data_IF_459094745568
#
_entry.id   IF_459094745568
#
_cell.length_a   1.000
_cell.length_b   1.000
_cell.length_c   1.000
_cell.angle_alpha   90.00
_cell.angle_beta   90.00
_cell.angle_gamma   90.00
#
_symmetry.space_group_name_H-M   'P 1'
#
loop_
_entity.id
_entity.type
_entity.pdbx_description
1 polymer ?
#
# COMPACT_ATOMS: atom_id res chain seq x y z
N UNK A 1 0.16 -6.30 -3.23
CA UNK A 1 1.60 -5.56 -2.74
C UNK A 1 2.16 -3.70 -2.88
N UNK A 2 2.27 -3.23 -2.47
CA UNK A 2 2.66 -1.58 -2.11
C UNK A 2 3.66 -1.06 -2.88
N UNK A 3 3.27 -0.19 -4.23
CA UNK A 3 4.26 -0.32 -4.98
C UNK A 3 6.43 -0.04 -4.13
N UNK A 4 5.75 1.15 -2.68
CA UNK A 4 7.23 1.41 -2.22
C UNK A 4 7.65 -0.21 -1.48
N UNK A 5 6.74 -1.00 -0.89
CA UNK A 5 7.57 -2.10 -0.41
C UNK A 5 8.56 -3.07 -1.76
N UNK A 6 7.45 -3.21 -3.05
CA UNK A 6 8.59 -3.71 -3.98
C UNK A 6 9.75 -3.48 -4.33
N UNK A 7 9.60 -1.49 -4.67
CA UNK A 7 11.06 -0.79 -4.32
C UNK A 7 12.39 -1.49 -3.43
N UNK A 8 11.60 -0.93 -2.15
CA UNK A 8 12.45 -1.64 -1.16
C UNK A 8 12.96 -2.92 -0.86
N UNK A 9 12.14 -4.12 -1.46
CA UNK A 9 12.71 -5.19 -1.63
C UNK A 9 13.84 -5.61 -2.75
N UNK A 10 13.46 -5.13 -3.78
CA UNK A 10 14.45 -5.11 -5.00
C UNK A 10 15.63 -4.03 -4.31
N UNK A 11 15.36 -3.37 -3.71
CA UNK A 11 16.78 -2.17 -3.81
C UNK A 11 17.54 -3.36 -2.25
N UNK A 12 17.07 -3.75 -1.37
CA UNK A 12 17.38 -4.82 -0.39
C UNK A 12 18.33 -5.98 -1.40
N UNK A 13 17.78 -6.44 -2.25
CA UNK A 13 18.26 -8.01 -2.85
C UNK A 13 19.08 -7.48 -3.66
N UNK A 14 19.23 -6.02 -4.62
CA UNK A 14 20.53 -5.34 -5.17
C UNK A 14 21.64 -5.13 -4.19
N UNK A 15 21.04 -4.92 -3.13
CA UNK A 15 22.13 -4.25 -1.89
C UNK A 15 23.39 -5.75 -1.37
N UNK A 16 22.53 -6.49 -1.29
CA UNK A 16 22.73 -7.94 -1.25
C UNK A 16 23.41 -8.78 -1.64
N UNK A 17 23.26 -8.38 -2.80
CA UNK A 17 23.77 -8.83 -4.47
C UNK A 17 25.52 -8.31 -4.42
N UNK A 18 25.15 -6.81 -4.02
CA UNK A 18 26.46 -6.05 -3.98
C UNK A 18 27.46 -6.20 -2.91
N UNK A 19 26.88 -6.93 -1.68
CA UNK A 19 27.79 -7.28 -0.89
C UNK A 19 28.65 -8.32 -1.13
N UNK A 20 27.70 -8.90 -1.72
CA UNK A 20 27.86 -10.41 -2.03
C UNK A 20 29.56 -10.57 -3.05
N UNK A 21 29.36 -9.89 -3.55
CA UNK A 21 30.10 -9.51 -4.88
C UNK A 21 31.54 -9.01 -4.46
N UNK A 22 31.42 -7.82 -3.22
CA UNK A 22 31.93 -7.36 -2.84
C UNK A 22 33.49 -8.02 -2.03
N UNK A 23 32.55 -8.87 -1.06
CA UNK A 23 33.53 -10.28 -0.74
C UNK A 23 33.97 -10.93 -1.45
N UNK A 24 32.97 -11.59 -2.73
CA UNK A 24 33.57 -12.61 -3.40
C UNK A 24 34.82 -12.11 -4.04
N UNK A 25 34.77 -10.75 -4.37
CA UNK A 25 35.97 -10.35 -5.65
C UNK A 25 36.92 -9.89 -3.99
N UNK A 26 36.75 -9.85 -3.19
CA UNK A 26 38.05 -9.63 -2.11
C UNK A 26 38.76 -11.74 -1.71
N UNK A 27 37.71 -12.33 -1.53
CA UNK A 27 38.04 -13.54 -1.41
C UNK A 27 38.89 -13.96 -2.51
N UNK A 28 38.47 -13.73 -3.86
CA UNK A 28 39.37 -14.11 -5.36
C UNK A 28 40.38 -13.54 -5.12
N UNK A 29 41.06 -12.19 -4.77
CA UNK A 29 41.77 -11.27 -4.47
C UNK A 29 43.16 -11.89 -3.82
N UNK A 30 42.71 -12.21 -2.78
CA UNK A 30 43.41 -12.74 -1.89
C UNK A 30 44.04 -14.44 -1.62
N UNK A 31 43.13 -15.20 -2.76
CA UNK A 31 43.45 -16.34 -2.90
C UNK A 31 44.63 -16.18 -3.88
N UNK A 32 44.29 -15.21 -4.92
CA UNK A 32 45.40 -14.82 -5.98
C UNK A 32 46.81 -14.16 -5.47
N UNK A 33 47.38 -13.78 -4.40
CA UNK A 33 47.89 -13.07 -3.69
C UNK A 33 48.69 -14.34 -3.41
N UNK A 34 48.04 -14.94 -1.74
CA UNK A 34 48.76 -15.88 -0.96
C UNK A 34 48.90 -17.47 -1.96
N UNK A 35 48.52 -17.87 -2.63
CA UNK A 35 48.51 -18.82 -3.74
C UNK A 35 48.02 -20.36 -2.90
N UNK A 36 47.38 -19.78 -1.97
CA UNK A 36 46.19 -21.27 -0.95
C UNK A 36 45.34 -20.80 -1.02
N UNK A 37 44.17 -22.27 -1.34
CA UNK A 37 42.93 -21.92 -0.91
C UNK A 37 42.36 -22.30 0.37
N UNK A 38 41.85 -21.54 0.99
CA UNK A 38 41.40 -21.24 2.31
C UNK A 38 40.52 -22.90 3.18
N UNK A 39 40.89 -23.39 4.15
CA UNK A 39 40.40 -24.38 4.29
C UNK A 39 38.89 -24.49 4.64
N UNK A 40 37.95 -23.48 4.84
CA UNK A 40 36.88 -23.44 4.93
C UNK A 40 35.53 -23.99 3.69
N UNK A 41 36.13 -24.98 2.72
CA UNK A 41 35.40 -25.61 1.80
C UNK A 41 34.85 -25.17 0.75
N UNK A 42 34.53 -23.62 1.12
CA UNK A 42 33.45 -22.71 -0.08
C UNK A 42 34.96 -22.36 -1.31
N UNK A 43 34.52 -22.41 -2.58
CA UNK A 43 35.39 -21.72 -3.47
C UNK A 43 35.19 -20.33 -3.47
N UNK A 44 36.02 -19.43 -3.97
CA UNK A 44 35.42 -18.31 -3.60
C UNK A 44 34.56 -17.76 -4.99
N UNK A 45 34.36 -18.54 -6.00
CA UNK A 45 33.66 -18.42 -7.13
C UNK A 45 32.27 -18.35 -6.83
N UNK A 46 32.03 -19.05 -5.75
CA UNK A 46 30.30 -19.54 -5.10
C UNK A 46 29.92 -18.19 -4.85
N UNK A 47 30.11 -17.41 -4.08
CA UNK A 47 29.83 -15.89 -3.46
C UNK A 47 29.46 -15.39 -4.58
N UNK A 48 30.70 -15.21 -5.65
CA UNK A 48 30.80 -14.08 -6.96
C UNK A 48 29.70 -14.53 -8.01
N UNK A 49 29.39 -15.75 -8.11
CA UNK A 49 28.47 -16.22 -9.04
C UNK A 49 27.06 -15.96 -8.67
N UNK A 50 26.85 -16.12 -7.21
CA UNK A 50 25.12 -15.80 -6.74
C UNK A 50 25.29 -14.75 -6.41
N UNK A 51 26.37 -13.69 -6.19
CA UNK A 51 26.44 -11.61 -5.96
C UNK A 51 25.85 -11.76 -7.44
N UNK A 52 25.93 -12.08 -8.08
CA UNK A 52 26.32 -11.61 -9.57
C UNK A 52 24.59 -11.98 -9.93
N UNK A 53 23.86 -12.97 -9.67
CA UNK A 53 23.20 -13.44 -10.42
C UNK A 53 22.06 -12.49 -9.12
N UNK A 54 22.20 -12.16 -8.32
CA UNK A 54 21.42 -11.55 -7.56
C UNK A 54 21.21 -10.03 -7.64
N UNK A 55 22.10 -9.34 -7.94
CA UNK A 55 22.93 -8.13 -8.83
C UNK A 55 21.77 -8.15 -10.07
N UNK A 56 21.92 -8.94 -10.94
CA UNK A 56 21.41 -8.35 -12.44
C UNK A 56 19.82 -8.90 -12.21
N UNK A 57 19.38 -9.75 -11.51
CA UNK A 57 17.85 -10.04 -10.98
C UNK A 57 17.22 -9.07 -10.03
N UNK A 58 18.07 -8.39 -9.41
CA UNK A 58 17.59 -7.58 -8.38
C UNK A 58 17.50 -6.12 -9.67
N UNK A 59 18.54 -5.98 -9.97
CA UNK A 59 18.50 -3.99 -10.67
C UNK A 59 17.51 -4.08 -12.04
N UNK A 60 17.18 -5.44 -12.53
CA UNK A 60 16.75 -5.33 -13.69
C UNK A 60 15.15 -5.10 -13.14
N UNK A 61 14.79 -5.94 -11.92
CA UNK A 61 13.56 -6.00 -11.77
C UNK A 61 13.39 -3.90 -11.16
N UNK A 62 14.34 -3.44 -10.09
CA UNK A 62 14.12 -2.23 -9.57
C UNK A 62 13.56 -1.20 -10.86
N UNK A 63 14.55 -1.24 -12.12
CA UNK A 63 14.94 -0.49 -13.28
C UNK A 63 13.30 -0.98 -13.96
N UNK A 64 12.91 -1.98 -14.37
CA UNK A 64 11.62 -2.20 -14.74
C UNK A 64 10.62 -1.70 -13.59
N UNK A 65 10.52 -1.82 -12.29
CA UNK A 65 9.59 -0.96 -11.40
C UNK A 65 9.35 0.63 -11.86
N UNK A 66 10.43 1.28 -11.57
CA UNK A 66 10.96 2.14 -12.13
C UNK A 66 10.08 2.61 -13.01
N UNK A 67 10.38 2.26 -13.96
CA UNK A 67 9.93 2.45 -15.82
C UNK A 67 8.39 2.44 -15.45
N UNK A 68 8.06 1.79 -15.08
CA UNK A 68 6.69 1.59 -15.07
C UNK A 68 5.79 2.41 -14.28
N UNK A 69 6.40 2.86 -12.91
CA UNK A 69 5.90 4.24 -11.93
C UNK A 69 5.85 5.63 -12.97
N UNK A 70 6.99 5.35 -13.85
CA UNK A 70 6.91 7.02 -14.36
C UNK A 70 5.95 6.81 -15.41
N UNK A 71 5.75 5.37 -16.48
CA UNK A 71 4.58 5.10 -17.18
C UNK A 71 3.23 5.62 -17.34
N UNK A 72 3.08 5.42 -15.96
CA UNK A 72 1.66 5.55 -15.27
C UNK A 72 1.47 7.47 -14.96
N UNK A 73 2.65 7.45 -14.87
CA UNK A 73 2.49 9.28 -13.32
C UNK A 73 2.14 10.29 -15.40
N UNK A 74 3.18 9.26 -16.05
CA UNK A 74 2.99 10.59 -17.59
C UNK A 74 1.38 10.61 -17.96
N UNK A 75 1.13 8.94 -17.93
CA UNK A 75 -0.76 8.79 -18.40
C UNK A 75 -1.77 9.63 -17.58
N UNK A 76 -1.66 9.57 -16.04
CA UNK A 76 -2.26 10.24 -15.52
C UNK A 76 -2.08 11.50 -15.18
N UNK A 77 -0.73 12.56 -15.88
CA UNK A 77 -0.70 13.46 -15.99
C UNK A 77 -1.43 14.13 -17.02
N UNK A 78 -1.67 14.02 -17.99
CA UNK A 78 -1.89 13.93 -19.75
C UNK A 78 -3.84 13.80 -18.98
N UNK A 79 -3.92 12.65 -18.54
CA UNK A 79 -5.65 12.51 -18.17
C UNK A 79 -6.17 13.38 -17.59
N UNK A 80 -5.38 13.93 -16.77
CA UNK A 80 -6.07 15.34 -15.46
C UNK A 80 -5.75 16.76 -16.16
N UNK A 81 -5.40 16.87 -17.51
CA UNK A 81 -5.95 18.51 -18.34
C UNK A 81 -6.81 18.13 -19.01
N UNK A 82 -7.27 16.66 -18.93
CA UNK A 82 -8.56 16.65 -20.11
C UNK A 82 -9.96 16.49 -19.96
N UNK A 83 -10.99 17.01 -20.07
CA UNK A 83 -12.43 15.87 -19.18
C UNK A 83 -12.49 15.27 -20.08
N UNK A 84 -12.19 15.17 -21.36
CA UNK A 84 -12.85 13.64 -22.28
C UNK A 84 -11.83 13.98 -22.75
N UNK A 85 -10.69 12.48 -23.30
CA UNK A 85 -9.71 12.49 -24.28
C UNK A 85 -9.79 10.77 -25.22
N UNK A 86 -9.60 10.89 -26.11
CA UNK A 86 -9.49 9.50 -26.56
C UNK A 86 -7.73 8.43 -25.77
N UNK A 87 -8.13 7.12 -25.86
CA UNK A 87 -7.02 6.57 -26.05
C UNK A 87 -5.76 6.79 -26.63
N UNK A 88 -6.04 6.80 -27.82
CA UNK A 88 -4.75 7.16 -28.92
C UNK A 88 -4.52 8.57 -28.77
N UNK A 89 -5.07 9.69 -28.20
CA UNK A 89 -4.65 10.94 -28.18
C UNK A 89 -3.46 10.97 -26.87
N UNK A 90 -4.37 9.99 -25.73
CA UNK A 90 -3.40 9.53 -24.56
C UNK A 90 -2.49 9.08 -24.76
N UNK A 91 -2.50 7.72 -25.66
CA UNK A 91 -0.64 7.08 -26.19
C UNK A 91 -0.20 8.08 -26.84
N UNK A 92 -0.77 9.32 -27.35
CA UNK A 92 0.37 10.23 -28.59
C UNK A 92 1.02 11.14 -27.70
N UNK A 93 0.41 11.82 -26.59
CA UNK A 93 0.26 12.57 -25.93
C UNK A 93 1.96 12.24 -24.44
N UNK A 94 1.19 11.12 -23.89
CA UNK A 94 2.06 10.34 -22.97
C UNK A 94 3.46 9.78 -23.81
N UNK A 95 3.53 9.75 -24.72
CA UNK A 95 4.82 8.56 -25.40
C UNK A 95 4.75 7.00 -25.19
N UNK A 96 3.58 6.77 -24.87
CA UNK A 96 3.40 5.73 -24.24
C UNK A 96 2.43 4.55 -25.40
N UNK A 97 2.81 3.11 -25.26
CA UNK A 97 2.48 2.48 -26.18
C UNK A 97 1.20 2.32 -25.96
N UNK A 98 0.18 2.11 -27.04
CA UNK A 98 -1.25 2.27 -27.24
C UNK A 98 -1.41 0.44 -26.13
N UNK A 99 -1.09 -0.24 -26.26
CA UNK A 99 -1.62 -1.80 -25.81
C UNK A 99 -1.33 -1.65 -23.99
N UNK A 100 -0.50 -0.82 -23.41
CA UNK A 100 -0.35 -0.19 -22.51
C UNK A 100 -1.23 0.75 -21.76
N UNK A 101 -1.80 1.93 -22.60
CA UNK A 101 -2.57 2.86 -22.45
C UNK A 101 -3.43 2.08 -20.69
N UNK A 102 -4.82 1.31 -21.92
CA UNK A 102 -5.77 0.57 -21.20
C UNK A 102 -5.37 0.03 -19.85
N UNK A 103 -4.51 -0.73 -19.44
CA UNK A 103 -4.49 -1.28 -17.97
C UNK A 103 -3.57 -0.51 -17.35
N UNK A 104 -3.10 0.72 -17.68
CA UNK A 104 -2.14 1.74 -16.69
C UNK A 104 -3.39 2.74 -16.10
N UNK A 105 -4.13 3.16 -17.23
CA UNK A 105 -6.15 3.88 -17.03
C UNK A 105 -6.74 2.89 -15.99
N UNK A 106 -6.83 1.75 -15.95
CA UNK A 106 -7.99 1.07 -14.78
C UNK A 106 -7.12 1.26 -13.69
N UNK A 107 -5.81 0.30 -13.56
CA UNK A 107 -5.03 0.97 -12.31
C UNK A 107 -4.95 1.97 -11.79
N UNK A 108 -5.10 3.14 -12.35
CA UNK A 108 -4.78 4.60 -11.97
C UNK A 108 -6.49 5.04 -11.68
N UNK A 109 -7.71 4.19 -11.83
CA UNK A 109 -9.06 4.04 -11.50
C UNK A 109 -8.69 3.55 -10.63
N UNK A 110 -8.91 2.15 -10.11
CA UNK A 110 -8.72 1.67 -8.86
C UNK A 110 -7.83 1.90 -8.07
N UNK A 111 -7.15 2.63 -8.10
CA UNK A 111 -6.00 3.35 -7.10
C UNK A 111 -6.93 4.69 -6.69
N UNK A 112 -7.72 5.32 -7.21
CA UNK A 112 -8.65 6.48 -6.61
C UNK A 112 -7.46 7.46 -6.89
N UNK A 113 -6.56 7.60 -8.09
CA UNK A 113 -5.76 8.62 -8.33
C UNK A 113 -6.59 9.90 -9.38
N UNK A 114 -7.37 8.72 -10.61
CA UNK A 114 -8.75 9.59 -11.33
C UNK A 114 -9.84 9.06 -10.93
N UNK A 115 -11.00 9.89 -11.27
CA UNK A 115 -11.95 9.68 -11.29
C UNK A 115 -12.92 10.06 -12.54
N UNK A 116 -13.38 8.63 -12.86
CA UNK A 116 -14.27 8.61 -14.61
C UNK A 116 -14.41 6.84 -14.74
N UNK A 117 -14.80 7.50 -16.52
CA UNK A 117 -15.37 6.10 -16.78
C UNK A 117 -15.01 5.88 -18.55
N UNK A 118 -14.46 4.64 -18.67
CA UNK A 118 -13.99 4.58 -19.94
C UNK A 118 -15.14 4.05 -20.64
N UNK A 119 -15.80 4.76 -22.09
CA UNK A 119 -16.53 4.17 -22.75
C UNK A 119 -15.61 4.25 -24.31
N UNK A 120 -15.93 2.35 -24.91
CA UNK A 120 -15.16 2.20 -26.19
C UNK A 120 -13.41 2.27 -26.34
N UNK A 121 -13.55 3.76 -26.69
CA UNK A 121 -12.09 3.91 -26.41
C UNK A 121 -11.90 5.85 -25.94
N UNK A 122 -12.76 6.36 -25.65
CA UNK A 122 -12.49 7.45 -24.88
C UNK A 122 -12.83 6.96 -23.17
N UNK A 123 -11.96 8.17 -22.56
CA UNK A 123 -11.69 8.56 -21.05
C UNK A 123 -12.91 9.65 -20.45
N UNK A 124 -13.66 9.38 -20.17
CA UNK A 124 -14.38 10.49 -19.73
C UNK A 124 -14.01 10.63 -17.89
N UNK A 125 -13.35 12.09 -17.87
CA UNK A 125 -13.13 12.46 -16.33
C UNK A 125 -14.84 12.86 -15.51
N UNK A 126 -15.39 12.18 -14.92
CA UNK A 126 -15.94 12.61 -14.07
C UNK A 126 -15.31 13.67 -12.99
N UNK A 127 -15.46 14.81 -13.30
CA UNK A 127 -15.28 16.30 -12.13
C UNK A 127 -16.76 15.83 -11.11
N UNK A 128 -16.00 15.92 -10.03
CA UNK A 128 -16.65 16.22 -8.61
C UNK A 128 -17.91 17.59 -9.12
N UNK A 129 -19.12 17.50 -9.08
CA UNK A 129 -19.76 18.69 -9.15
C UNK A 129 -19.81 19.45 -7.99
N UNK A 130 -18.92 20.70 -8.26
CA UNK A 130 -18.86 21.55 -7.26
C UNK A 130 -20.04 21.59 -6.37
N UNK A 131 -20.11 21.17 -5.01
CA UNK A 131 -21.51 21.24 -4.61
C UNK A 131 -21.96 19.82 -4.14
N UNK A 132 -21.94 18.95 -4.62
CA UNK A 132 -22.16 17.28 -4.00
C UNK A 132 -21.05 16.97 -3.39
N UNK A 133 -21.09 17.62 -1.79
CA UNK A 133 -20.60 17.11 -0.53
C UNK A 133 -20.45 15.35 -0.62
N UNK A 134 -19.67 15.11 -0.37
CA UNK A 134 -19.53 13.37 -0.49
C UNK A 134 -19.40 13.60 0.86
N UNK A 135 -20.42 13.37 1.61
CA UNK A 135 -20.94 13.01 2.74
C UNK A 135 -20.27 11.34 2.75
N UNK A 136 -19.13 11.09 3.03
CA UNK A 136 -17.99 10.30 3.25
C UNK A 136 -18.80 9.82 4.69
N UNK A 137 -19.78 9.02 4.52
CA UNK A 137 -20.48 8.15 5.69
C UNK A 137 -19.14 7.08 6.39
N UNK A 138 -18.61 8.29 7.14
CA UNK A 138 -17.30 7.67 8.05
C UNK A 138 -18.26 7.54 8.96
N UNK A 139 -18.45 6.27 8.88
CA UNK A 139 -19.41 5.63 10.04
C UNK A 139 -18.05 5.96 11.42
N UNK A 140 -19.01 6.98 11.86
CA UNK A 140 -18.45 7.50 12.97
C UNK A 140 -18.63 6.14 14.38
N UNK A 141 -17.63 5.74 14.94
CA UNK A 141 -17.46 4.84 15.98
C UNK A 141 -18.00 5.04 16.96
N UNK A 142 -19.09 5.85 17.20
CA UNK A 142 -19.33 6.04 19.03
C UNK A 142 -19.16 5.09 19.50
N UNK A 143 -18.08 5.27 20.41
CA UNK A 143 -17.71 4.44 21.87
C UNK A 143 -18.45 4.75 22.69
N UNK A 144 -19.27 3.50 23.05
CA UNK A 144 -21.01 4.41 24.21
C UNK A 144 -19.88 3.57 25.16
N UNK A 145 -19.78 4.43 26.26
CA UNK A 145 -19.08 3.83 27.64
C UNK A 145 -20.15 3.47 28.62
N UNK A 146 -20.52 2.08 29.20
CA UNK A 146 -21.09 2.41 30.29
C UNK A 146 -20.90 2.55 31.66
N UNK A 147 -22.00 3.28 32.46
CA UNK A 147 -21.18 4.06 33.65
C UNK A 147 -20.42 2.93 35.23
N UNK A 148 -19.54 3.76 35.54
CA UNK A 148 -19.02 2.36 36.45
C UNK A 148 -20.28 1.97 38.00
N UNK A 149 -20.98 2.98 37.86
CA UNK A 149 -21.91 2.53 39.09
C UNK A 149 -23.72 2.61 39.15
N UNK A 150 -24.34 1.94 39.26
CA UNK A 150 -25.72 2.49 39.17
C UNK A 150 -26.43 3.61 40.20
N UNK A 151 -26.87 4.45 39.53
CA UNK A 151 -27.38 5.51 39.73
C UNK A 151 -28.37 5.55 41.02
N UNK A 152 -29.37 4.11 41.11
CA UNK A 152 -30.26 3.98 42.35
C UNK A 152 -29.52 3.17 43.25
N UNK A 153 -28.71 2.08 43.23
CA UNK A 153 -28.21 1.37 44.44
C UNK A 153 -26.59 1.22 44.20
N UNK A 154 -26.24 1.80 44.20
CA UNK A 154 -24.75 2.48 43.82
C UNK A 154 -24.03 1.53 43.92
N UNK A 155 -24.55 0.14 43.24
CA UNK A 155 -23.53 -1.54 42.76
C UNK A 155 -22.69 -0.67 41.80
N UNK A 156 -21.06 -1.04 41.74
CA UNK A 156 -20.41 -1.53 40.64
C UNK A 156 -20.65 -2.15 39.42
N UNK A 157 -20.82 -1.50 38.48
CA UNK A 157 -20.85 -2.02 37.27
C UNK A 157 -20.07 -2.99 36.05
N UNK A 158 -20.03 -3.61 35.67
CA UNK A 158 -18.84 -4.18 34.65
C UNK A 158 -19.63 -4.23 34.12
N UNK A 159 -18.87 -3.59 32.62
CA UNK A 159 -19.22 -3.26 30.93
C UNK A 159 -19.21 -4.41 30.65
N UNK A 160 -19.07 -5.80 30.88
CA UNK A 160 -19.20 -7.01 30.12
C UNK A 160 -20.60 -8.03 30.58
N UNK A 161 -21.18 -7.49 31.67
CA UNK A 161 -21.71 -7.79 32.80
C UNK A 161 -23.84 -7.46 32.19
N UNK A 162 -22.98 -6.49 32.19
CA UNK A 162 -24.28 -5.48 31.93
C UNK A 162 -25.42 -5.27 30.69
N UNK A 163 -26.50 -5.73 30.99
CA UNK A 163 -27.57 -6.36 29.76
C UNK A 163 -28.17 -4.81 28.92
N UNK A 164 -27.56 -4.50 27.77
CA UNK A 164 -28.75 -3.57 27.03
C UNK A 164 -30.39 -3.69 26.92
N UNK A 165 -30.84 -3.00 27.36
CA UNK A 165 -31.48 -3.25 26.72
C UNK A 165 -32.31 -2.13 25.36
N UNK A 166 -31.85 -1.33 25.13
CA UNK A 166 -31.78 -0.39 23.94
C UNK A 166 -30.03 0.35 23.30
N UNK A 167 -30.41 1.08 22.85
CA UNK A 167 -29.22 1.32 21.84
C UNK A 167 -28.38 2.53 22.83
N UNK A 168 -29.14 3.25 24.16
CA UNK A 168 -28.88 4.23 24.78
C UNK A 168 -29.09 3.84 26.16
N UNK A 169 -29.68 2.77 26.37
CA UNK A 169 -30.12 2.09 28.04
C UNK A 169 -29.68 1.15 28.16
N UNK A 170 -29.07 0.87 29.70
CA UNK A 170 -28.24 -0.35 30.17
C UNK A 170 -29.52 -0.91 31.82
N UNK A 171 -29.13 -1.99 31.72
CA UNK A 171 -30.25 -2.93 32.94
C UNK A 171 -29.05 -2.65 33.68
N UNK A 172 -29.22 -2.51 35.58
CA UNK A 172 -28.70 -2.51 36.37
C UNK A 172 -28.79 -4.14 36.63
N UNK A 173 -27.76 -5.36 36.54
CA UNK A 173 -28.30 -6.73 36.84
C UNK A 173 -28.34 -6.78 38.42
N UNK A 174 -28.29 -5.62 39.48
CA UNK A 174 -28.54 -6.08 40.71
C UNK A 174 -29.97 -5.71 41.55
N UNK A 175 -30.53 -4.35 41.04
CA UNK A 175 -31.41 -3.75 41.14
C UNK A 175 -32.46 -3.98 40.07
N UNK A 176 -32.35 -3.98 39.18
CA UNK A 176 -32.81 -3.91 37.74
C UNK A 176 -33.37 -2.37 37.26
N UNK A 177 -33.37 -1.61 37.75
CA UNK A 177 -33.28 -0.19 36.94
C UNK A 177 -32.80 -0.09 35.95
N UNK A 178 -33.21 0.82 35.02
CA UNK A 178 -32.89 1.14 33.53
C UNK A 178 -31.85 2.29 33.80
N UNK A 179 -31.22 2.53 32.94
CA UNK A 179 -30.89 4.23 32.87
C UNK A 179 -30.08 4.07 31.88
N UNK A 180 -29.84 5.19 31.31
CA UNK A 180 -29.45 6.37 29.98
C UNK A 180 -27.92 6.27 30.06
N UNK A 181 -27.27 5.90 28.64
CA UNK A 181 -25.99 6.06 28.77
C UNK A 181 -25.78 7.67 28.08
N UNK A 182 -24.73 7.93 28.35
CA UNK A 182 -24.51 9.69 27.66
C UNK A 182 -23.44 9.04 26.85
N UNK A 183 -23.63 9.53 25.60
CA UNK A 183 -22.92 9.37 24.46
C UNK A 183 -22.22 10.70 24.04
N UNK A 184 -20.76 10.38 24.04
CA UNK A 184 -19.82 11.06 24.06
C UNK A 184 -19.16 11.30 22.74
N UNK A 185 -19.36 12.15 21.84
CA UNK A 185 -18.32 12.02 20.08
C UNK A 185 -17.18 11.99 20.18
N UNK A 186 -16.53 10.94 19.82
CA UNK A 186 -15.67 11.13 19.34
C UNK A 186 -14.74 11.39 18.26
#
# INVERSE_FOLDING_TARGET
MNKYCAICLWLVITLVGTFALLYGSLGALSVGIMGSIPGSGLPPVFPLAVGGLLFIIGFYMLVSTIRGASEMQRVVGVISSFEKITIDDISRQSGVKLPKVRPILFAAISEGKIHGTVRENTFFRETPKPGETVTIEREVMVTRKAPDACLRCGAALNPKEVEWIGPDQVRCPHCGATMSIETERV
#
